data_IF_215834702869
#
_entry.id   IF_215834702869
#
_cell.length_a   1.000
_cell.length_b   1.000
_cell.length_c   1.000
_cell.angle_alpha   90.00
_cell.angle_beta   90.00
_cell.angle_gamma   90.00
#
_symmetry.space_group_name_H-M   'P 1'
#
loop_
_entity.id
_entity.type
_entity.pdbx_description
1 polymer ?
#
# COMPACT_ATOMS: atom_id res chain seq x y z
N UNK A 1 -12.91 -18.09 -8.08
CA UNK A 1 -12.28 -18.80 -6.43
C UNK A 1 -12.21 -19.86 -6.16
N UNK A 2 -10.99 -20.37 -5.70
CA UNK A 2 -10.15 -21.31 -5.64
C UNK A 2 -10.64 -22.20 -4.46
N UNK A 3 -10.82 -23.40 -4.80
CA UNK A 3 -10.95 -24.38 -3.27
C UNK A 3 -9.59 -24.23 -2.57
N UNK A 4 -10.13 -24.34 -1.43
CA UNK A 4 -8.59 -24.69 -0.20
C UNK A 4 -8.00 -25.60 -0.31
N UNK A 5 -7.04 -25.64 -0.08
CA UNK A 5 -5.89 -26.89 0.04
C UNK A 5 -5.75 -27.21 1.08
N UNK A 6 -5.66 -26.24 2.22
CA UNK A 6 -5.25 -26.70 3.75
C UNK A 6 -6.15 -26.70 4.76
N UNK A 7 -6.85 -25.13 4.46
CA UNK A 7 -8.29 -25.10 5.13
C UNK A 7 -9.12 -24.54 4.25
N UNK A 8 -10.52 -24.22 4.44
CA UNK A 8 -11.75 -23.65 3.26
C UNK A 8 -11.14 -22.25 2.92
N UNK A 9 -11.69 -21.77 1.61
CA UNK A 9 -12.04 -20.81 1.44
C UNK A 9 -13.46 -20.24 1.71
N UNK A 10 -13.35 -19.56 2.62
CA UNK A 10 -14.72 -18.82 3.49
C UNK A 10 -14.78 -17.45 2.63
N UNK A 11 -15.59 -17.62 2.16
CA UNK A 11 -17.20 -15.98 1.60
C UNK A 11 -18.39 -15.88 2.67
N UNK A 12 -17.72 -14.87 3.38
CA UNK A 12 -18.97 -14.08 4.48
C UNK A 12 -20.09 -13.85 3.90
N UNK A 13 -21.51 -14.05 4.85
CA UNK A 13 -22.47 -13.17 4.61
C UNK A 13 -22.95 -12.13 3.94
N UNK A 14 -23.27 -11.78 2.65
CA UNK A 14 -23.72 -10.00 2.03
C UNK A 14 -22.31 -9.65 1.61
N UNK A 15 -21.13 -10.47 1.15
CA UNK A 15 -20.19 -9.99 0.30
C UNK A 15 -20.51 -9.97 -1.22
N UNK A 16 -20.30 -9.15 -2.06
CA UNK A 16 -20.18 -8.80 -3.02
C UNK A 16 -19.10 -8.68 -3.62
N UNK A 17 -19.24 -9.39 -4.97
CA UNK A 17 -18.34 -9.62 -5.85
C UNK A 17 -18.46 -9.35 -7.23
N UNK A 18 -18.01 -8.35 -7.92
CA UNK A 18 -17.96 -7.71 -8.94
C UNK A 18 -17.29 -8.70 -10.23
N UNK A 19 -17.41 -8.39 -11.11
CA UNK A 19 -16.87 -9.21 -12.52
C UNK A 19 -15.33 -9.28 -12.61
N UNK A 20 -14.56 -11.20 -12.68
CA UNK A 20 -13.15 -10.96 -12.71
C UNK A 20 -12.21 -11.25 -11.72
N UNK A 21 -13.11 -11.20 -10.38
CA UNK A 21 -12.48 -11.15 -9.41
C UNK A 21 -11.50 -12.74 -9.31
N UNK A 22 -10.55 -12.59 -8.65
CA UNK A 22 -9.73 -14.06 -8.86
C UNK A 22 -9.47 -13.77 -6.98
N UNK A 23 -9.74 -15.26 -6.65
CA UNK A 23 -9.92 -14.99 -4.95
C UNK A 23 -9.56 -16.66 -5.17
N UNK A 24 -7.82 -16.70 -4.63
CA UNK A 24 -7.23 -18.01 -4.40
C UNK A 24 -7.28 -19.03 -3.06
N UNK A 25 -6.78 -19.69 -2.95
CA UNK A 25 -7.15 -20.91 -2.15
C UNK A 25 -6.67 -20.58 -0.38
N UNK A 26 -7.18 -20.96 0.35
CA UNK A 26 -7.71 -20.70 1.46
C UNK A 26 -7.50 -19.39 1.88
N UNK A 27 -8.10 -17.77 1.35
CA UNK A 27 -8.92 -16.67 1.47
C UNK A 27 -9.73 -17.24 2.43
N UNK A 28 -10.17 -16.04 3.42
CA UNK A 28 -11.27 -15.57 4.23
C UNK A 28 -11.88 -14.08 3.65
N UNK A 29 -13.06 -13.95 3.23
CA UNK A 29 -13.62 -12.84 2.95
C UNK A 29 -14.39 -12.58 3.97
N UNK A 30 -14.48 -11.82 5.17
CA UNK A 30 -15.86 -11.26 6.18
C UNK A 30 -17.39 -10.39 5.33
N UNK A 31 -17.88 -11.16 6.23
CA UNK A 31 -19.24 -10.46 6.29
C UNK A 31 -19.45 -8.83 5.60
N UNK A 32 -20.06 -8.39 4.47
CA UNK A 32 -20.65 -7.28 3.56
C UNK A 32 -19.10 -6.64 3.36
N UNK A 33 -17.88 -7.31 3.10
CA UNK A 33 -17.46 -7.04 2.32
C UNK A 33 -17.12 -6.64 0.56
N UNK A 34 -17.16 -5.86 0.29
CA UNK A 34 -17.45 -5.58 -1.31
C UNK A 34 -16.04 -5.41 -1.74
N UNK A 35 -15.75 -5.67 -2.87
CA UNK A 35 -15.08 -6.00 -4.31
C UNK A 35 -15.26 -5.23 -5.57
N UNK A 36 -14.62 -4.87 -5.78
CA UNK A 36 -15.35 -4.05 -7.37
C UNK A 36 -13.87 -5.00 -8.52
N UNK A 37 -14.66 -4.62 -9.55
CA UNK A 37 -14.06 -5.18 -10.64
C UNK A 37 -12.62 -5.60 -11.11
N UNK A 38 -11.88 -7.41 -11.14
CA UNK A 38 -10.66 -7.26 -11.27
C UNK A 38 -9.76 -6.78 -10.03
N UNK A 39 -10.48 -7.29 -9.31
CA UNK A 39 -10.10 -7.84 -8.03
C UNK A 39 -8.69 -9.10 -7.39
N UNK A 40 -7.50 -9.20 -7.49
CA UNK A 40 -6.88 -10.41 -7.33
C UNK A 40 -6.34 -10.51 -5.74
N UNK A 41 -6.62 -11.47 -5.30
CA UNK A 41 -5.81 -11.82 -3.89
C UNK A 41 -5.89 -13.13 -3.99
N UNK A 42 -4.31 -12.86 -3.51
CA UNK A 42 -3.49 -14.12 -3.41
C UNK A 42 -3.96 -15.02 -2.19
N UNK A 43 -3.16 -16.62 -2.26
CA UNK A 43 -3.52 -17.46 -1.16
C UNK A 43 -3.46 -16.86 0.44
N UNK A 44 -3.98 -18.10 1.43
CA UNK A 44 -4.57 -17.79 2.57
C UNK A 44 -4.08 -15.96 3.27
N UNK A 45 -5.03 -15.42 2.70
CA UNK A 45 -5.39 -13.82 2.56
C UNK A 45 -6.51 -14.03 3.71
N UNK A 46 -6.74 -13.10 4.67
CA UNK A 46 -7.90 -12.71 5.51
C UNK A 46 -7.71 -11.10 5.33
N UNK A 47 -9.11 -11.14 5.32
CA UNK A 47 -10.02 -9.60 4.91
C UNK A 47 -11.25 -9.71 5.88
N UNK A 48 -11.26 -8.49 6.62
CA UNK A 48 -12.05 -8.46 7.44
C UNK A 48 -13.29 -8.12 6.90
N UNK A 49 -15.02 -7.91 7.70
CA UNK A 49 -15.73 -7.20 7.84
C UNK A 49 -16.02 -5.92 6.99
N UNK A 50 -17.44 -5.27 6.39
CA UNK A 50 -17.16 -4.12 5.83
C UNK A 50 -16.14 -3.56 5.26
N UNK A 51 -15.05 -4.18 4.22
CA UNK A 51 -14.55 -3.57 3.83
C UNK A 51 -14.92 -3.40 2.27
N UNK A 52 -14.03 -2.03 1.66
CA UNK A 52 -14.53 -2.03 0.74
C UNK A 52 -13.13 -1.90 -0.35
N UNK A 53 -13.06 -2.85 -1.82
CA UNK A 53 -11.70 -3.55 -2.23
C UNK A 53 -12.53 -2.82 -3.72
N UNK A 54 -11.59 -1.12 -3.90
CA UNK A 54 -11.51 -0.94 -5.49
C UNK A 54 -11.34 -1.61 -6.88
N UNK A 55 -12.04 -1.33 -8.01
CA UNK A 55 -11.32 -1.97 -9.02
C UNK A 55 -9.25 -2.29 -9.05
N UNK A 56 -9.26 -3.27 -9.38
CA UNK A 56 -8.08 -3.74 -10.04
C UNK A 56 -6.78 -4.13 -8.68
N UNK A 57 -7.41 -3.66 -7.84
CA UNK A 57 -6.28 -3.95 -6.17
C UNK A 57 -5.75 -5.65 -6.41
N UNK A 58 -4.59 -5.45 -6.24
CA UNK A 58 -3.80 -6.72 -5.84
C UNK A 58 -3.85 -6.76 -4.25
N UNK A 59 -3.42 -8.11 -3.67
CA UNK A 59 -3.03 -8.71 -2.59
C UNK A 59 -2.41 -10.09 -2.27
N UNK A 60 -0.96 -9.16 -1.59
CA UNK A 60 -0.03 -10.25 -1.78
C UNK A 60 -0.93 -11.30 -0.59
N UNK A 61 -0.22 -12.84 -0.55
CA UNK A 61 -0.46 -13.72 0.03
C UNK A 61 -0.01 -13.70 1.59
N UNK A 62 -1.02 -14.41 2.68
CA UNK A 62 -0.71 -14.37 4.06
C UNK A 62 -0.51 -13.14 5.16
N UNK A 63 -1.72 -12.38 4.46
CA UNK A 63 -1.94 -10.98 4.88
C UNK A 63 -2.87 -11.22 5.46
N UNK A 64 -3.44 -10.26 6.70
CA UNK A 64 -4.50 -10.17 7.37
C UNK A 64 -5.23 -8.61 7.01
N UNK A 65 -6.21 -7.99 6.72
CA UNK A 65 -6.76 -6.61 6.20
C UNK A 65 -7.54 -7.06 7.53
N UNK A 66 -8.10 -5.80 8.51
CA UNK A 66 -8.85 -5.40 9.46
C UNK A 66 -10.47 -5.11 9.33
N UNK A 67 -11.16 -5.04 9.74
CA UNK A 67 -12.73 -4.40 9.79
C UNK A 67 -12.80 -3.41 9.29
N UNK A 68 -13.17 -2.72 8.16
CA UNK A 68 -13.79 -1.65 7.50
C UNK A 68 -12.94 -0.61 6.64
N UNK A 69 -11.93 -1.61 6.32
CA UNK A 69 -11.02 -0.89 5.68
C UNK A 69 -11.40 -0.68 3.84
N UNK A 70 -10.80 0.62 3.46
CA UNK A 70 -11.08 1.19 2.02
C UNK A 70 -10.14 0.81 1.64
N UNK A 71 -9.88 0.44 0.05
CA UNK A 71 -8.28 -0.14 -0.26
C UNK A 71 -9.30 1.25 -1.99
N UNK A 72 -8.31 1.87 -1.92
CA UNK A 72 -8.51 2.67 -3.48
C UNK A 72 -7.78 1.71 -4.80
N UNK A 73 -8.48 2.23 -5.79
CA UNK A 73 -8.39 0.94 -7.08
C UNK A 73 -6.80 1.42 -7.64
N UNK A 74 -6.72 0.03 -8.07
CA UNK A 74 -4.87 -0.19 -8.57
C UNK A 74 -3.98 -0.22 -7.68
N UNK A 75 -4.59 -0.30 -6.14
CA UNK A 75 -3.71 -0.09 -5.57
C UNK A 75 -2.92 -1.97 -4.90
N UNK A 76 -1.55 -2.08 -4.81
CA UNK A 76 -0.82 -3.57 -4.60
C UNK A 76 -1.03 -3.39 -2.98
N UNK A 77 -1.73 -3.88 -2.29
CA UNK A 77 -1.35 -4.41 -0.65
C UNK A 77 -0.34 -5.48 -0.39
N UNK A 78 1.15 -4.94 0.07
CA UNK A 78 2.03 -5.50 0.21
C UNK A 78 2.50 -6.23 1.40
N UNK A 79 1.46 -5.69 2.94
CA UNK A 79 1.75 -5.79 3.64
C UNK A 79 0.13 -6.21 4.84
N UNK A 80 -0.11 -6.84 5.86
CA UNK A 80 -1.18 -6.31 6.75
C UNK A 80 -1.54 -5.30 7.14
N UNK A 81 -3.32 -5.11 6.87
CA UNK A 81 -3.64 -3.81 7.15
C UNK A 81 -4.12 -4.06 8.74
N UNK A 82 -3.64 -3.71 10.10
CA UNK A 82 -4.07 -3.51 11.57
C UNK A 82 -4.93 -2.34 11.53
N UNK A 83 -5.10 -1.50 10.89
CA UNK A 83 -5.81 0.12 11.85
C UNK A 83 -7.39 -0.28 10.33
N UNK A 84 -8.23 0.28 10.69
CA UNK A 84 -9.36 0.94 10.02
C UNK A 84 -9.14 2.25 9.30
N UNK A 85 -9.40 2.15 8.42
CA UNK A 85 -9.46 3.60 7.32
C UNK A 85 -9.15 3.67 5.77
N UNK A 86 -8.68 4.19 4.93
CA UNK A 86 -8.47 4.65 3.16
C UNK A 86 -6.83 4.37 3.57
N UNK A 87 -6.86 3.44 2.61
CA UNK A 87 -5.68 2.90 1.86
C UNK A 87 -5.24 3.24 0.31
N UNK A 88 -3.89 3.67 -0.11
CA UNK A 88 -3.45 3.75 -1.28
C UNK A 88 -1.91 3.54 -1.97
N UNK A 89 -1.65 2.91 -3.13
CA UNK A 89 -0.53 2.85 -3.65
C UNK A 89 -0.58 3.33 -5.05
N UNK A 90 0.96 3.52 -5.09
CA UNK A 90 1.19 4.03 -6.41
C UNK A 90 1.04 5.61 -6.67
N UNK A 91 1.49 5.78 -7.52
CA UNK A 91 1.63 7.11 -8.05
C UNK A 91 0.35 7.98 -8.50
N UNK A 92 0.07 9.64 -8.31
CA UNK A 92 -1.02 9.85 -8.76
C UNK A 92 -1.31 9.44 -10.23
N UNK A 93 -2.49 10.34 -11.16
CA UNK A 93 -2.64 10.10 -12.72
C UNK A 93 -1.68 11.50 -12.88
N UNK A 94 -0.57 11.92 -13.91
CA UNK A 94 0.43 12.89 -14.37
C UNK A 94 0.21 13.05 -16.16
N UNK A 95 0.18 14.38 -16.73
CA UNK A 95 0.96 14.26 -18.16
C UNK A 95 1.95 13.41 -18.50
N UNK A 96 2.02 12.90 -19.77
CA UNK A 96 2.90 12.11 -19.94
C UNK A 96 4.68 12.53 -19.44
N UNK A 97 4.15 13.67 -19.85
CA UNK A 97 6.09 13.99 -19.79
C UNK A 97 6.77 14.45 -18.26
N UNK A 98 5.46 14.74 -17.29
CA UNK A 98 5.75 14.94 -16.13
C UNK A 98 5.59 13.71 -15.59
N UNK A 99 4.82 13.00 -15.83
CA UNK A 99 5.16 11.48 -15.13
C UNK A 99 6.55 10.80 -15.33
N UNK A 100 7.27 10.85 -16.58
CA UNK A 100 8.31 10.26 -17.21
C UNK A 100 9.38 11.14 -16.15
N UNK A 101 9.15 12.62 -15.74
CA UNK A 101 10.31 13.11 -14.96
C UNK A 101 10.06 12.94 -13.35
N UNK A 102 8.88 12.63 -13.06
CA UNK A 102 8.85 12.10 -11.48
C UNK A 102 9.61 10.87 -11.74
N UNK A 103 9.17 9.52 -12.18
CA UNK A 103 9.69 8.21 -12.51
C UNK A 103 11.09 8.79 -12.50
N UNK A 104 11.47 9.22 -13.33
CA UNK A 104 13.32 9.32 -12.86
C UNK A 104 14.02 10.13 -11.74
N UNK A 105 13.29 10.80 -11.10
CA UNK A 105 13.66 11.46 -10.06
C UNK A 105 13.01 10.01 -8.74
N UNK A 106 12.48 9.52 -8.55
CA UNK A 106 11.99 8.50 -7.71
C UNK A 106 13.09 7.53 -7.46
N UNK A 107 13.50 7.20 -8.92
CA UNK A 107 15.34 6.09 -9.14
C UNK A 107 15.96 6.90 -8.73
N UNK A 108 16.19 8.54 -8.34
CA UNK A 108 16.98 8.87 -7.73
C UNK A 108 17.27 8.98 -6.39
N UNK A 109 15.76 8.80 -5.28
CA UNK A 109 15.91 8.88 -3.90
C UNK A 109 16.78 8.77 -2.85
N UNK A 110 17.00 7.64 -3.17
CA UNK A 110 18.37 7.15 -2.05
C UNK A 110 19.18 8.19 -2.28
N UNK A 111 19.81 8.10 -3.44
CA UNK A 111 21.16 9.28 -3.94
C UNK A 111 21.12 10.29 -3.55
N UNK A 112 19.47 11.05 -3.09
CA UNK A 112 19.27 12.43 -2.98
C UNK A 112 19.23 12.62 -1.49
N UNK A 113 18.60 11.26 -0.67
CA UNK A 113 18.97 10.94 0.87
C UNK A 113 20.34 11.44 1.13
N UNK A 114 21.15 10.60 0.29
CA UNK A 114 22.21 10.38 1.30
C UNK A 114 23.44 11.64 0.93
N UNK A 115 22.85 12.80 0.11
CA UNK A 115 23.61 13.62 -0.12
C UNK A 115 22.56 15.04 1.00
N UNK A 116 21.75 14.87 0.98
CA UNK A 116 21.13 15.64 1.99
C UNK A 116 21.48 15.02 2.95
N UNK A 117 21.74 14.03 3.85
CA UNK A 117 22.63 13.69 5.09
C UNK A 117 23.78 14.26 5.32
N UNK A 118 24.50 14.05 4.05
CA UNK A 118 25.87 14.70 4.02
C UNK A 118 25.79 16.09 4.11
N UNK A 119 25.16 16.77 3.44
CA UNK A 119 25.00 18.28 3.64
C UNK A 119 24.55 18.79 5.31
N UNK A 120 23.41 18.08 6.00
CA UNK A 120 23.08 18.40 7.04
C UNK A 120 24.35 18.09 7.87
N UNK A 121 25.44 17.15 7.82
CA UNK A 121 26.28 17.31 8.91
C UNK A 121 27.26 18.24 8.57
N UNK A 122 27.48 18.55 7.13
CA UNK A 122 28.47 19.78 6.71
C UNK A 122 27.72 21.06 7.55
N UNK A 123 26.90 20.93 7.68
CA UNK A 123 25.56 22.54 8.08
C UNK A 123 26.58 22.49 9.49
N UNK A 124 26.16 21.56 10.36
CA UNK A 124 26.29 21.58 11.60
C UNK A 124 28.02 21.25 12.44
N UNK A 125 28.71 20.93 11.63
CA UNK A 125 30.35 21.07 11.17
C UNK A 125 30.68 23.00 11.55
N UNK A 126 30.34 23.36 10.77
CA UNK A 126 29.99 24.92 10.34
C UNK A 126 29.29 25.54 11.65
N UNK A 127 28.47 25.35 11.91
CA UNK A 127 27.79 26.18 12.69
C UNK A 127 28.63 25.90 14.05
N UNK A 128 29.29 24.60 14.50
CA UNK A 128 29.75 24.02 15.61
C UNK A 128 31.19 24.58 15.67
N UNK A 129 31.57 25.40 14.18
CA UNK A 129 32.83 26.18 14.04
C UNK A 129 32.80 27.73 14.69
N UNK A 130 31.73 28.49 14.38
CA UNK A 130 31.49 29.74 14.46
C UNK A 130 30.97 29.60 15.62
N UNK A 131 32.44 30.53 16.75
CA UNK A 131 32.22 30.50 17.79
C UNK A 131 31.75 32.14 18.09
N UNK A 132 30.62 32.61 18.84
CA UNK A 132 30.16 33.71 19.09
C UNK A 132 30.99 35.07 18.92
N UNK A 133 30.62 35.54 18.34
CA UNK A 133 31.25 36.88 17.94
C UNK A 133 30.58 38.41 18.21
N UNK A 134 30.08 38.06 19.92
CA UNK A 134 29.51 39.09 20.53
C UNK A 134 30.12 38.85 21.69
N UNK A 135 31.11 39.17 22.02
CA UNK A 135 31.76 40.25 23.05
C UNK A 135 33.00 41.28 22.72
N UNK A 136 32.43 42.34 22.09
CA UNK A 136 33.22 43.61 22.19
C UNK A 136 32.11 44.74 22.56
#
# INVERSE_FOLDING_TARGET
IDRGALADTLIGNGVKLDNQIQIAHNVQVGDHTAMAACVGISGSTRIGRHCMIAGGVGMVGHIEVCDNVFVSGMTMVTRSITEPGAYSSGTAMQPAGEWKKSAARIRQLDGMAKRLQQLEKQLEQVTRQSPDSSNA
#
